data_IF_040707891357
#
_entry.id   IF_040707891357
#
_cell.length_a   1.000
_cell.length_b   1.000
_cell.length_c   1.000
_cell.angle_alpha   90.00
_cell.angle_beta   90.00
_cell.angle_gamma   90.00
#
_symmetry.space_group_name_H-M   'P 1'
#
loop_
_entity.id
_entity.type
_entity.pdbx_description
1 polymer ?
#
# COMPACT_ATOMS: atom_id res chain seq x y z
N UNK A 1 14.16 -10.76 0.38
CA UNK A 1 14.16 -10.94 -1.31
C UNK A 1 15.10 -10.51 -1.96
N UNK A 2 15.65 -9.18 -1.87
CA UNK A 2 16.95 -8.38 -1.84
C UNK A 2 17.74 -9.03 -1.90
N UNK A 3 18.03 -9.02 -0.45
CA UNK A 3 19.56 -10.02 -0.45
C UNK A 3 20.03 -10.81 -0.85
N UNK A 4 18.93 -11.92 -0.87
CA UNK A 4 19.21 -13.62 -1.49
C UNK A 4 19.31 -13.03 -3.60
N UNK A 5 19.13 -12.29 -3.70
CA UNK A 5 18.61 -11.44 -5.20
C UNK A 5 20.23 -11.33 -5.93
N UNK A 6 21.12 -10.76 -5.07
CA UNK A 6 22.52 -9.43 -5.21
C UNK A 6 23.19 -10.56 -6.53
N UNK A 7 23.18 -9.61 -7.84
CA UNK A 7 24.17 -10.44 -9.25
C UNK A 7 23.17 -10.76 -9.64
N UNK A 8 21.89 -10.94 -9.80
CA UNK A 8 20.69 -11.52 -10.61
C UNK A 8 20.63 -10.51 -11.70
N UNK A 9 19.93 -10.48 -12.80
CA UNK A 9 19.71 -9.81 -14.17
C UNK A 9 17.85 -9.42 -13.13
N UNK A 10 17.67 -8.37 -12.99
CA UNK A 10 16.14 -7.51 -12.80
C UNK A 10 15.07 -8.58 -13.20
N UNK A 11 15.39 -9.10 -14.29
CA UNK A 11 14.27 -9.69 -15.72
C UNK A 11 14.41 -10.89 -14.81
N UNK A 12 15.09 -11.36 -14.38
CA UNK A 12 15.31 -12.73 -13.43
C UNK A 12 14.52 -12.99 -11.92
N UNK A 13 14.78 -11.84 -11.43
CA UNK A 13 14.58 -11.36 -10.20
C UNK A 13 12.80 -11.59 -10.17
N UNK A 14 12.47 -11.02 -11.18
CA UNK A 14 10.56 -10.78 -11.23
C UNK A 14 10.02 -11.83 -11.59
N UNK A 15 10.93 -12.08 -12.61
CA UNK A 15 10.13 -14.04 -12.90
C UNK A 15 9.90 -15.10 -12.03
N UNK A 16 11.56 -15.14 -11.52
CA UNK A 16 10.93 -16.33 -10.05
C UNK A 16 10.40 -15.64 -8.82
N UNK A 17 10.35 -14.20 -8.67
CA UNK A 17 9.57 -13.75 -7.25
C UNK A 17 8.33 -14.12 -7.95
N UNK A 18 7.85 -13.96 -9.03
CA UNK A 18 6.49 -14.23 -9.51
C UNK A 18 5.41 -15.36 -9.40
N UNK A 19 6.87 -15.99 -10.37
CA UNK A 19 6.47 -17.50 -10.67
C UNK A 19 6.24 -18.76 -9.71
N UNK A 20 7.19 -18.93 -8.68
CA UNK A 20 7.64 -19.72 -7.71
C UNK A 20 6.25 -20.05 -6.38
N UNK A 21 6.08 -18.55 -5.92
CA UNK A 21 4.92 -18.59 -4.94
C UNK A 21 3.78 -19.32 -5.57
N UNK A 22 3.51 -18.68 -6.87
CA UNK A 22 2.29 -18.76 -7.54
C UNK A 22 1.84 -19.77 -7.47
N UNK A 23 3.27 -21.05 -8.29
CA UNK A 23 2.76 -22.18 -8.63
C UNK A 23 2.78 -23.17 -7.28
N UNK A 24 3.49 -22.70 -6.84
CA UNK A 24 2.99 -23.10 -4.90
C UNK A 24 2.09 -23.23 -4.43
N UNK A 25 1.15 -21.74 -4.35
CA UNK A 25 -0.21 -21.39 -4.41
C UNK A 25 -0.87 -22.31 -5.16
N UNK A 26 -0.72 -22.46 -6.05
CA UNK A 26 -1.96 -23.21 -7.35
C UNK A 26 -1.72 -24.81 -6.39
N UNK A 27 -0.37 -25.20 -6.26
CA UNK A 27 -0.31 -26.90 -5.30
C UNK A 27 -0.88 -26.91 -4.26
N UNK A 28 -1.07 -25.97 -3.53
CA UNK A 28 -1.27 -25.75 -1.96
C UNK A 28 -2.73 -25.79 -1.95
N UNK A 29 -3.49 -25.42 -2.37
CA UNK A 29 -5.29 -24.31 -2.47
C UNK A 29 -5.21 -26.10 -3.54
N UNK A 30 -4.95 -26.34 -4.45
CA UNK A 30 -5.26 -27.27 -5.36
C UNK A 30 -5.40 -28.46 -4.74
N UNK A 31 -4.52 -29.06 -3.57
CA UNK A 31 -4.39 -30.17 -2.79
C UNK A 31 -5.47 -30.06 -1.69
N UNK A 32 -5.30 -28.94 -0.75
CA UNK A 32 -5.94 -28.92 0.35
C UNK A 32 -7.61 -28.45 0.49
N UNK A 33 -7.73 -27.84 -0.26
CA UNK A 33 -8.54 -26.45 -0.72
C UNK A 33 -9.50 -27.81 -1.47
N UNK A 34 -8.81 -28.79 -2.09
CA UNK A 34 -9.79 -29.61 -3.00
C UNK A 34 -10.44 -31.11 -1.98
N UNK A 35 -9.46 -31.20 -0.76
CA UNK A 35 -9.66 -32.22 -0.17
C UNK A 35 -10.30 -32.08 0.67
N UNK A 36 -10.46 -30.49 1.23
CA UNK A 36 -11.53 -29.97 2.36
C UNK A 36 -12.93 -30.18 1.45
N UNK A 37 -13.01 -29.20 0.47
CA UNK A 37 -14.54 -29.13 -0.58
C UNK A 37 -15.02 -31.03 -0.61
N UNK A 38 -14.04 -31.67 -0.78
CA UNK A 38 -14.50 -33.24 -1.13
C UNK A 38 -15.15 -33.46 0.12
N UNK A 39 -14.35 -33.18 1.74
CA UNK A 39 -14.28 -33.41 3.16
C UNK A 39 -15.97 -32.56 3.24
N UNK A 40 -16.25 -31.53 3.26
CA UNK A 40 -17.64 -31.09 3.29
C UNK A 40 -18.91 -31.35 2.91
N UNK A 41 -18.56 -31.76 1.07
CA UNK A 41 -19.58 -32.53 0.44
C UNK A 41 -19.95 -33.97 0.63
N UNK A 42 -18.95 -34.39 1.93
CA UNK A 42 -19.45 -35.57 2.67
C UNK A 42 -20.22 -35.53 3.12
N UNK A 43 -19.21 -34.90 4.41
CA UNK A 43 -20.27 -34.49 5.65
C UNK A 43 -21.64 -34.19 5.51
N UNK A 44 -21.90 -32.91 4.37
CA UNK A 44 -23.60 -32.60 3.77
C UNK A 44 -24.47 -33.97 3.23
N UNK A 45 -23.89 -34.79 2.55
CA UNK A 45 -24.64 -36.27 2.57
C UNK A 45 -24.97 -36.94 3.40
N UNK A 46 -23.64 -37.64 4.11
CA UNK A 46 -24.12 -38.22 5.50
C UNK A 46 -25.44 -37.50 6.41
N UNK A 47 -25.49 -35.91 6.44
CA UNK A 47 -26.24 -35.54 7.41
C UNK A 47 -27.54 -35.48 6.66
N UNK A 48 -27.81 -35.59 5.23
CA UNK A 48 -29.52 -35.43 4.58
C UNK A 48 -29.83 -37.13 4.61
N UNK A 49 -28.48 -38.04 4.70
CA UNK A 49 -29.42 -39.21 5.53
C UNK A 49 -29.31 -39.39 6.64
N UNK A 50 -29.51 -39.13 7.65
CA UNK A 50 -29.79 -38.90 9.26
C UNK A 50 -29.24 -39.96 9.78
N UNK A 51 -27.79 -39.78 9.37
CA UNK A 51 -26.62 -41.03 10.08
C UNK A 51 -26.12 -40.57 11.49
N UNK A 52 -25.49 -41.11 12.29
CA UNK A 52 -24.90 -41.02 13.31
C UNK A 52 -23.77 -40.06 13.41
N UNK A 53 -23.56 -39.36 14.68
CA UNK A 53 -22.80 -38.06 14.54
C UNK A 53 -21.33 -39.10 14.99
N UNK A 54 -20.10 -39.24 14.59
CA UNK A 54 -19.35 -39.73 15.03
C UNK A 54 -19.05 -39.32 16.92
N UNK A 55 -18.83 -40.21 17.03
CA UNK A 55 -19.10 -40.14 18.87
C UNK A 55 -17.32 -40.16 19.45
N UNK A 56 -16.23 -40.07 19.12
CA UNK A 56 -14.84 -40.85 20.06
C UNK A 56 -14.29 -39.67 20.66
N UNK A 57 -14.26 -39.53 21.88
CA UNK A 57 -13.35 -38.52 22.51
C UNK A 57 -11.83 -38.35 22.20
N UNK A 58 -11.13 -39.52 21.55
CA UNK A 58 -9.66 -39.36 21.41
C UNK A 58 -9.89 -38.56 19.79
N UNK A 59 -10.43 -38.82 18.73
CA UNK A 59 -10.89 -38.11 18.22
C UNK A 59 -10.55 -35.84 18.17
N UNK A 60 -11.57 -35.72 19.42
CA UNK A 60 -11.76 -34.31 19.62
C UNK A 60 -10.75 -33.54 20.26
N UNK A 61 -10.35 -34.12 21.46
CA UNK A 61 -9.18 -34.12 22.15
C UNK A 61 -10.02 -32.99 23.52
N UNK A 62 -11.13 -33.28 23.39
CA UNK A 62 -12.24 -32.89 24.52
C UNK A 62 -12.85 -34.15 25.56
N UNK A 63 -12.76 -33.41 26.47
CA UNK A 63 -12.97 -34.96 27.97
C UNK A 63 -14.68 -34.61 28.17
N UNK A 64 -15.51 -33.20 27.62
CA UNK A 64 -17.09 -33.56 27.73
C UNK A 64 -17.91 -33.89 26.18
N UNK A 65 -19.02 -34.52 27.09
CA UNK A 65 -19.85 -35.03 26.71
C UNK A 65 -20.80 -34.41 24.97
N UNK A 66 -20.08 -32.73 25.15
CA UNK A 66 -20.73 -31.99 24.21
C UNK A 66 -19.56 -31.43 23.46
N UNK A 67 -20.18 -32.07 21.89
CA UNK A 67 -19.22 -32.72 21.13
C UNK A 67 -18.01 -32.09 20.37
N UNK A 68 -17.99 -30.41 19.99
CA UNK A 68 -17.41 -29.48 20.11
C UNK A 68 -17.68 -28.25 20.41
N UNK A 69 -16.81 -27.31 20.36
CA UNK A 69 -17.18 -25.66 20.52
C UNK A 69 -18.15 -25.37 20.02
N UNK A 70 -19.34 -24.82 20.66
CA UNK A 70 -20.68 -24.10 20.59
C UNK A 70 -20.96 -23.90 19.15
N UNK A 71 -19.88 -23.43 17.88
CA UNK A 71 -20.46 -23.06 16.87
C UNK A 71 -20.13 -24.05 15.65
N UNK A 72 -18.98 -25.14 15.82
CA UNK A 72 -18.75 -25.50 15.20
C UNK A 72 -19.49 -26.65 14.04
N UNK A 73 -19.03 -27.27 12.90
CA UNK A 73 -19.67 -28.48 12.49
C UNK A 73 -19.75 -29.83 13.03
N UNK A 74 -20.61 -30.77 12.16
CA UNK A 74 -20.92 -31.84 12.50
C UNK A 74 -20.59 -32.79 12.11
N UNK A 75 -19.85 -33.89 12.60
CA UNK A 75 -18.93 -34.68 11.97
C UNK A 75 -19.81 -35.90 11.95
N UNK A 76 -19.18 -36.81 10.81
CA UNK A 76 -20.00 -37.82 11.01
C UNK A 76 -19.10 -39.15 10.43
N UNK A 77 -19.28 -40.49 10.97
CA UNK A 77 -18.68 -41.59 10.97
C UNK A 77 -19.28 -42.02 9.03
N UNK A 78 -18.23 -42.54 8.21
CA UNK A 78 -18.60 -43.22 7.18
C UNK A 78 -18.90 -44.80 7.96
N UNK A 79 -19.96 -44.62 7.24
CA UNK A 79 -20.64 -46.39 7.76
C UNK A 79 -19.88 -47.60 6.88
N UNK A 80 -19.30 -48.34 7.10
CA UNK A 80 -18.26 -49.46 6.58
C UNK A 80 -19.60 -50.72 5.49
N UNK A 81 -21.32 -50.24 5.96
CA UNK A 81 -21.85 -51.10 4.70
C UNK A 81 -22.31 -49.82 3.69
N UNK A 82 -21.89 -49.06 3.70
CA UNK A 82 -21.56 -47.54 2.56
C UNK A 82 -21.22 -47.87 1.52
N UNK A 83 -21.06 -48.94 0.63
CA UNK A 83 -20.07 -49.32 -0.40
C UNK A 83 -19.84 -48.78 -1.38
N UNK A 84 -18.71 -48.14 -2.09
CA UNK A 84 -18.56 -47.38 -2.97
C UNK A 84 -20.16 -47.04 -4.13
N UNK A 85 -20.42 -48.34 -3.99
CA UNK A 85 -22.10 -48.18 -5.75
C UNK A 85 -22.99 -47.29 -5.42
N UNK A 86 -23.15 -47.01 -4.13
CA UNK A 86 -24.51 -46.10 -3.83
C UNK A 86 -23.90 -44.82 -3.48
N UNK A 87 -22.57 -44.34 -3.02
CA UNK A 87 -22.03 -42.78 -3.44
C UNK A 87 -21.74 -42.31 -4.96
N UNK A 88 -21.20 -43.53 -5.59
CA UNK A 88 -21.34 -43.06 -7.08
C UNK A 88 -22.54 -43.20 -7.95
N UNK A 89 -23.56 -43.68 -7.37
CA UNK A 89 -24.81 -44.06 -7.91
C UNK A 89 -25.47 -42.13 -7.92
N UNK A 90 -25.02 -41.85 -6.51
CA UNK A 90 -25.28 -40.45 -5.88
C UNK A 90 -24.61 -39.01 -6.72
N UNK A 91 -23.94 -39.69 -7.54
CA UNK A 91 -23.28 -38.05 -8.54
C UNK A 91 -22.03 -38.15 -7.79
N UNK A 92 -21.70 -38.36 -6.77
CA UNK A 92 -20.77 -37.91 -5.53
C UNK A 92 -19.60 -39.11 -5.69
N UNK A 93 -18.38 -38.04 -5.66
CA UNK A 93 -16.98 -38.80 -5.69
C UNK A 93 -16.65 -39.77 -4.79
N UNK A 94 -16.86 -41.13 -4.96
CA UNK A 94 -15.97 -42.31 -3.98
C UNK A 94 -15.42 -41.93 -2.44
N UNK A 95 -16.33 -42.07 -1.64
CA UNK A 95 -15.72 -42.51 -0.18
C UNK A 95 -15.06 -43.65 0.15
N UNK A 96 -13.71 -43.34 -0.17
CA UNK A 96 -12.70 -44.57 0.82
C UNK A 96 -13.00 -44.85 2.22
N UNK A 97 -13.61 -45.92 2.48
CA UNK A 97 -14.32 -46.55 3.44
C UNK A 97 -12.64 -45.69 5.00
N UNK A 98 -11.45 -45.70 4.63
CA UNK A 98 -10.47 -44.90 5.10
C UNK A 98 -10.15 -43.66 5.31
N UNK A 99 -11.48 -43.10 5.20
CA UNK A 99 -11.45 -41.82 4.94
C UNK A 99 -12.66 -41.21 6.53
N UNK A 100 -12.07 -41.34 7.79
CA UNK A 100 -13.40 -40.67 8.88
C UNK A 100 -12.41 -40.40 9.62
N UNK A 101 -13.40 -39.58 10.33
CA UNK A 101 -14.12 -38.76 10.78
C UNK A 101 -14.60 -38.07 9.08
N UNK A 102 -15.62 -37.37 8.91
CA UNK A 102 -15.38 -36.26 7.86
C UNK A 102 -16.87 -35.41 8.73
N UNK A 103 -15.68 -34.22 8.53
CA UNK A 103 -16.47 -32.83 9.36
C UNK A 103 -17.18 -31.56 8.66
N UNK A 104 -18.66 -31.39 8.75
CA UNK A 104 -18.77 -30.20 8.14
C UNK A 104 -18.05 -29.10 8.57
N UNK A 105 -18.02 -27.84 7.51
CA UNK A 105 -17.67 -27.00 8.08
C UNK A 105 -18.40 -25.57 8.41
N UNK A 106 -18.25 -24.97 9.54
CA UNK A 106 -19.17 -24.09 9.79
C UNK A 106 -18.69 -22.79 10.36
N UNK A 107 -19.30 -21.09 8.94
CA UNK A 107 -18.61 -20.25 9.82
C UNK A 107 -18.09 -19.58 11.52
N UNK A 108 -18.41 -20.54 12.29
CA UNK A 108 -18.48 -20.01 13.64
C UNK A 108 -16.99 -21.00 14.25
N UNK A 109 -16.66 -21.68 13.95
CA UNK A 109 -14.90 -22.17 13.99
C UNK A 109 -14.03 -22.47 12.99
N UNK A 110 -13.53 -21.35 13.00
CA UNK A 110 -12.93 -20.51 12.08
C UNK A 110 -11.23 -21.53 11.86
N UNK A 111 -10.57 -22.02 13.22
CA UNK A 111 -9.07 -22.35 13.43
C UNK A 111 -9.29 -23.81 13.19
N UNK A 112 -10.33 -24.95 14.05
CA UNK A 112 -10.41 -26.05 13.77
C UNK A 112 -10.31 -26.99 12.20
N UNK A 113 -10.59 -26.29 11.20
CA UNK A 113 -11.05 -26.88 10.13
C UNK A 113 -9.52 -27.79 9.59
N UNK A 114 -8.26 -26.35 9.74
CA UNK A 114 -7.47 -27.66 8.91
C UNK A 114 -6.35 -29.17 10.11
N UNK A 115 -7.24 -28.88 10.97
CA UNK A 115 -6.89 -30.36 11.77
C UNK A 115 -8.12 -31.09 11.64
N UNK A 116 -9.40 -30.96 11.52
CA UNK A 116 -10.27 -31.78 11.08
C UNK A 116 -9.69 -32.59 9.48
N UNK A 117 -9.44 -31.78 8.61
CA UNK A 117 -9.00 -32.10 7.43
C UNK A 117 -7.89 -33.23 7.83
N UNK A 118 -6.93 -32.99 8.10
CA UNK A 118 -5.69 -34.09 8.20
C UNK A 118 -6.46 -34.91 9.59
N UNK A 119 -7.16 -34.79 10.20
CA UNK A 119 -7.99 -35.86 10.92
C UNK A 119 -8.32 -37.48 10.43
N UNK A 120 -9.35 -37.05 9.19
CA UNK A 120 -10.03 -37.31 8.08
C UNK A 120 -9.00 -38.69 8.34
N UNK A 121 -8.16 -38.80 7.93
CA UNK A 121 -7.32 -39.91 7.45
C UNK A 121 -6.90 -41.44 7.86
N UNK A 122 -7.84 -42.21 8.20
CA UNK A 122 -7.94 -43.22 8.91
C UNK A 122 -6.42 -43.89 9.34
N UNK A 123 -5.86 -43.96 10.35
CA UNK A 123 -4.53 -44.43 10.95
C UNK A 123 -3.35 -43.70 10.67
N UNK A 124 -3.70 -42.47 10.22
CA UNK A 124 -2.35 -41.36 10.14
C UNK A 124 -2.99 -40.00 10.32
N UNK A 125 -4.38 -40.06 11.09
CA UNK A 125 -4.65 -38.65 11.35
C UNK A 125 -4.15 -37.99 12.21
N UNK A 126 -3.83 -38.72 13.38
CA UNK A 126 -3.19 -38.03 14.42
C UNK A 126 -1.62 -37.63 13.96
N UNK A 127 -1.07 -38.38 13.56
CA UNK A 127 0.53 -37.77 12.92
C UNK A 127 0.53 -37.29 12.10
N UNK A 128 -0.85 -37.02 11.26
CA UNK A 128 -0.44 -35.76 10.21
C UNK A 128 -0.90 -34.12 11.06
N UNK A 129 -1.48 -34.26 12.23
CA UNK A 129 -2.27 -33.51 12.68
C UNK A 129 -0.50 -32.83 13.95
N UNK A 130 0.39 -34.16 14.53
CA UNK A 130 1.28 -33.75 15.03
C UNK A 130 2.07 -33.12 14.22
N UNK A 131 2.18 -33.68 12.80
CA UNK A 131 3.64 -32.41 12.28
C UNK A 131 2.63 -31.39 11.85
N UNK A 132 1.80 -30.97 11.57
CA UNK A 132 1.48 -29.86 11.50
C UNK A 132 1.34 -29.24 12.26
N UNK A 133 1.71 -29.27 13.61
CA UNK A 133 1.26 -28.28 14.91
C UNK A 133 2.81 -27.71 15.01
N UNK A 134 4.03 -29.38 14.35
CA UNK A 134 4.89 -28.76 14.55
C UNK A 134 5.64 -27.90 13.55
N UNK A 135 5.30 -28.56 12.01
CA UNK A 135 4.99 -27.39 10.76
C UNK A 135 5.19 -25.64 11.33
N UNK A 136 3.89 -25.95 11.81
CA UNK A 136 3.02 -24.49 12.49
C UNK A 136 3.93 -23.68 12.96
N UNK A 137 4.49 -24.18 14.28
CA UNK A 137 5.65 -23.82 15.11
C UNK A 137 6.78 -23.45 14.31
N UNK A 138 7.57 -24.63 13.75
CA UNK A 138 8.57 -24.21 13.13
C UNK A 138 8.32 -22.68 12.31
N UNK A 139 7.13 -23.10 11.25
CA UNK A 139 6.79 -21.25 10.49
C UNK A 139 6.69 -20.38 10.99
N UNK A 140 5.97 -20.29 12.76
CA UNK A 140 6.05 -19.44 13.00
C UNK A 140 7.31 -18.89 13.58
N UNK A 141 8.58 -19.51 14.49
CA UNK A 141 9.77 -19.49 14.92
C UNK A 141 10.66 -18.75 13.68
N UNK A 142 10.59 -19.59 12.29
CA UNK A 142 11.29 -19.16 10.97
C UNK A 142 10.91 -17.69 10.43
N UNK A 143 9.56 -17.46 10.69
CA UNK A 143 9.40 -16.31 10.26
C UNK A 143 8.76 -14.99 11.20
N UNK A 144 9.15 -15.26 12.64
CA UNK A 144 9.56 -14.32 13.45
C UNK A 144 10.71 -13.92 13.47
N UNK A 145 11.95 -14.69 13.13
CA UNK A 145 13.59 -14.78 12.80
C UNK A 145 13.47 -13.76 12.05
N UNK A 146 12.72 -14.32 10.88
CA UNK A 146 12.85 -13.33 9.53
C UNK A 146 12.53 -11.93 9.78
N UNK A 147 10.96 -12.00 10.49
CA UNK A 147 10.66 -10.48 10.16
C UNK A 147 11.20 -9.77 11.29
N UNK A 148 11.52 -10.15 12.39
CA UNK A 148 12.58 -9.17 13.56
C UNK A 148 14.02 -8.92 13.30
N UNK A 149 14.52 -9.61 12.10
CA UNK A 149 16.39 -9.24 11.69
C UNK A 149 15.56 -7.86 10.52
N UNK A 150 14.44 -8.12 9.87
CA UNK A 150 14.09 -6.68 8.97
C UNK A 150 13.29 -5.58 9.83
N UNK A 151 13.17 -5.48 10.72
CA UNK A 151 12.43 -4.29 12.11
C UNK A 151 13.96 -3.43 12.08
N UNK A 152 14.82 -4.70 12.71
CA UNK A 152 15.98 -4.61 13.05
C UNK A 152 16.93 -3.38 11.97
N UNK A 153 16.98 -4.11 11.20
CA UNK A 153 17.76 -3.36 9.99
C UNK A 153 17.22 -2.47 9.47
N UNK A 154 15.90 -1.65 9.79
CA UNK A 154 15.40 -0.56 9.53
C UNK A 154 15.75 0.43 10.46
N UNK A 155 15.34 -0.10 11.71
CA UNK A 155 15.96 0.64 13.05
C UNK A 155 17.29 0.98 12.98
N UNK A 156 18.01 0.15 12.10
CA UNK A 156 19.83 1.09 12.48
C UNK A 156 20.18 1.43 11.09
N UNK A 157 19.18 2.11 10.39
CA UNK A 157 19.81 2.46 9.01
C UNK A 157 20.34 1.50 7.83
N UNK A 158 19.51 0.37 7.74
CA UNK A 158 20.35 -0.69 7.52
C UNK A 158 21.57 -1.25 7.47
N UNK A 159 22.13 -1.18 8.58
CA UNK A 159 23.31 -1.75 9.43
C UNK A 159 22.88 -2.63 10.34
N UNK A 160 23.89 -3.86 10.17
CA UNK A 160 23.30 -5.31 11.22
C UNK A 160 23.84 -4.59 12.66
N UNK A 161 22.91 -4.57 13.49
CA UNK A 161 23.35 -4.54 14.66
C UNK A 161 23.18 -5.51 16.16
N UNK A 162 23.76 -4.95 17.03
CA UNK A 162 23.62 -6.01 18.15
C UNK A 162 22.65 -6.47 18.04
N UNK A 163 22.49 -8.22 18.52
CA UNK A 163 21.91 -9.43 18.74
C UNK A 163 20.66 -9.06 19.95
N UNK A 164 21.07 -8.02 21.12
CA UNK A 164 20.24 -7.46 22.21
C UNK A 164 18.91 -6.76 21.47
N UNK A 165 19.45 -6.26 20.20
CA UNK A 165 18.16 -4.98 19.64
C UNK A 165 17.06 -5.65 18.99
N UNK A 166 17.51 -7.02 18.17
CA UNK A 166 16.57 -8.26 17.69
C UNK A 166 16.05 -8.66 18.70
N UNK A 167 16.29 -9.04 19.65
CA UNK A 167 15.45 -9.76 20.75
C UNK A 167 14.87 -9.03 20.95
N UNK A 168 14.75 -7.60 21.23
CA UNK A 168 13.91 -6.68 22.00
C UNK A 168 12.71 -6.88 20.15
N UNK A 169 13.14 -6.67 19.38
CA UNK A 169 12.05 -6.38 18.56
C UNK A 169 11.18 -7.78 18.09
N UNK A 170 11.74 -9.30 18.58
CA UNK A 170 11.24 -10.35 18.52
C UNK A 170 10.29 -10.27 19.54
N UNK A 171 10.69 -9.73 20.84
CA UNK A 171 9.86 -10.04 22.17
C UNK A 171 8.74 -8.82 21.88
N UNK A 172 8.33 -7.32 21.56
CA UNK A 172 7.55 -7.05 21.42
C UNK A 172 6.69 -7.16 20.31
N UNK A 173 6.78 -7.49 18.50
CA UNK A 173 6.44 -8.37 18.02
C UNK A 173 5.61 -9.64 18.48
N UNK A 174 5.98 -10.39 19.84
CA UNK A 174 5.04 -11.30 20.28
C UNK A 174 4.31 -10.65 21.47
N UNK A 175 4.57 -9.45 22.05
CA UNK A 175 3.45 -9.22 22.93
C UNK A 175 2.72 -8.49 22.48
N UNK A 176 2.82 -7.83 21.22
CA UNK A 176 1.65 -7.60 20.37
C UNK A 176 0.83 -8.61 19.81
N UNK A 177 1.04 -9.58 19.53
CA UNK A 177 0.11 -10.67 18.70
C UNK A 177 -0.51 -11.25 19.77
N UNK A 178 0.08 -11.18 21.06
CA UNK A 178 -0.79 -11.74 22.24
C UNK A 178 -1.76 -10.87 22.66
N UNK A 179 -1.67 -9.33 22.59
CA UNK A 179 -2.48 -8.44 23.18
C UNK A 179 -3.44 -8.51 21.99
N UNK A 180 -3.08 -8.52 20.95
CA UNK A 180 -4.13 -8.79 19.63
C UNK A 180 -5.30 -10.20 19.82
N UNK A 181 -4.57 -11.26 20.48
CA UNK A 181 -5.29 -12.33 20.56
C UNK A 181 -6.08 -12.06 21.80
N UNK A 182 -5.63 -11.45 23.27
CA UNK A 182 -6.56 -11.22 24.05
C UNK A 182 -7.85 -10.34 23.85
N UNK A 183 -7.41 -9.40 22.91
CA UNK A 183 -8.36 -8.17 22.69
C UNK A 183 -9.30 -8.86 21.59
N UNK A 184 -9.21 -9.79 20.97
CA UNK A 184 -10.24 -10.36 19.92
C UNK A 184 -11.09 -11.15 20.44
N UNK A 185 -10.70 -11.75 21.46
CA UNK A 185 -11.35 -13.12 22.30
C UNK A 185 -11.64 -14.17 21.60
N UNK A 186 -13.20 -14.51 21.53
CA UNK A 186 -14.14 -15.64 20.43
C UNK A 186 -13.73 -15.18 18.94
N UNK A 187 -13.67 -13.62 18.55
CA UNK A 187 -13.13 -13.47 17.16
C UNK A 187 -12.38 -13.00 16.99
N UNK A 188 -10.89 -13.55 17.68
CA UNK A 188 -9.93 -13.33 17.06
C UNK A 188 -9.05 -12.85 16.25
N UNK A 189 -9.72 -13.43 14.85
CA UNK A 189 -9.84 -13.50 13.37
C UNK A 189 -10.20 -11.84 12.85
N UNK A 190 -11.12 -11.86 13.84
CA UNK A 190 -11.92 -10.38 12.70
C UNK A 190 -11.08 -8.93 13.67
N UNK A 191 -10.41 -9.38 14.72
CA UNK A 191 -9.72 -8.39 15.34
C UNK A 191 -7.80 -8.14 14.27
N UNK A 192 -7.57 -9.51 14.64
CA UNK A 192 -6.34 -9.95 13.79
C UNK A 192 -6.78 -8.59 12.38
N UNK A 193 -7.45 -8.90 11.73
CA UNK A 193 -7.81 -8.68 9.98
C UNK A 193 -8.28 -7.46 10.29
N UNK A 194 -8.85 -6.59 11.13
CA UNK A 194 -8.78 -5.28 11.44
C UNK A 194 -8.00 -4.34 11.51
N UNK A 195 -6.74 -4.75 11.89
CA UNK A 195 -5.65 -4.24 12.63
C UNK A 195 -4.79 -4.62 11.40
N UNK A 196 -4.34 -5.48 10.28
CA UNK A 196 -3.92 -5.84 9.63
C UNK A 196 -4.76 -4.46 8.41
N UNK A 197 -5.66 -4.43 8.17
CA UNK A 197 -6.25 -3.57 7.08
C UNK A 197 -5.79 -2.07 7.70
N UNK A 198 -6.27 -2.27 8.59
CA UNK A 198 -5.79 -0.27 9.32
C UNK A 198 -4.18 0.16 9.14
N UNK A 199 -3.14 -1.16 9.51
CA UNK A 199 -1.90 -0.69 9.41
C UNK A 199 -1.72 -0.66 7.66
N UNK A 200 -2.37 -1.54 6.71
CA UNK A 200 -1.51 -1.82 5.05
C UNK A 200 -2.47 -0.99 4.69
N UNK A 201 -3.49 0.27 5.03
CA UNK A 201 -3.94 1.36 3.79
C UNK A 201 -2.68 2.62 4.04
N UNK A 202 -2.11 2.96 5.08
CA UNK A 202 -1.20 4.05 4.73
C UNK A 202 -0.03 3.51 4.09
N UNK A 203 0.55 1.97 4.47
CA UNK A 203 1.36 1.48 3.60
C UNK A 203 1.11 1.46 2.21
N UNK A 204 0.21 1.05 1.67
CA UNK A 204 -0.03 0.73 0.28
C UNK A 204 -0.14 2.30 -0.33
N UNK A 205 -0.32 3.62 -0.07
CA UNK A 205 0.06 4.74 -0.16
C UNK A 205 1.67 4.71 -0.52
N UNK A 206 2.48 4.22 0.26
CA UNK A 206 4.36 4.23 0.55
C UNK A 206 4.50 3.30 -0.46
N UNK A 207 4.00 2.27 -1.07
CA UNK A 207 4.24 1.31 -2.19
C UNK A 207 3.99 1.83 -3.49
N UNK A 208 2.84 2.72 -3.01
CA UNK A 208 2.72 3.08 -4.71
C UNK A 208 3.69 4.15 -4.80
N UNK A 209 3.89 5.15 -4.26
CA UNK A 209 4.95 6.18 -4.45
C UNK A 209 6.70 5.39 -4.65
N UNK A 210 6.83 4.11 -3.97
CA UNK A 210 7.92 3.34 -4.14
C UNK A 210 8.15 2.84 -5.69
N UNK A 211 6.47 2.48 -6.53
CA UNK A 211 6.73 1.72 -7.71
C UNK A 211 7.40 3.20 -8.40
N UNK A 212 6.77 4.31 -8.41
CA UNK A 212 7.26 5.58 -9.00
C UNK A 212 8.76 5.94 -9.42
N UNK A 213 8.99 5.94 -7.86
CA UNK A 213 10.43 6.24 -7.22
C UNK A 213 11.80 5.09 -8.19
N UNK A 214 10.95 3.57 -8.20
CA UNK A 214 11.48 2.87 -8.80
C UNK A 214 11.68 2.67 -10.67
N UNK A 215 10.73 3.83 -10.96
CA UNK A 215 10.19 3.84 -12.36
C UNK A 215 11.27 4.78 -12.58
N UNK A 216 11.41 6.06 -12.03
CA UNK A 216 12.37 6.95 -12.09
C UNK A 216 13.93 6.24 -12.21
N UNK A 217 14.63 5.47 -11.01
CA UNK A 217 15.90 5.20 -10.41
C UNK A 217 15.90 4.39 -12.01
N UNK A 218 15.22 3.30 -12.74
CA UNK A 218 15.33 2.66 -13.80
C UNK A 218 15.51 3.46 -15.32
N UNK A 219 15.31 4.46 -15.54
CA UNK A 219 15.27 5.72 -16.47
C UNK A 219 16.62 6.10 -16.35
N UNK A 220 17.05 6.69 -15.26
CA UNK A 220 18.09 7.20 -14.81
C UNK A 220 19.46 6.24 -15.32
N UNK A 221 19.49 5.35 -14.42
CA UNK A 221 20.28 4.22 -15.13
C UNK A 221 20.19 3.53 -16.64
N UNK A 222 19.27 3.70 -17.51
CA UNK A 222 19.37 3.60 -19.01
C UNK A 222 19.72 5.12 -19.08
N UNK A 223 19.85 6.11 -18.69
CA UNK A 223 20.30 6.87 -19.02
C UNK A 223 19.56 8.25 -20.18
N UNK A 224 18.09 7.26 -19.81
CA UNK A 224 16.95 8.19 -20.31
C UNK A 224 16.45 9.77 -19.60
N UNK A 225 17.11 9.47 -18.19
CA UNK A 225 17.23 10.73 -17.52
C UNK A 225 18.14 10.93 -17.28
N UNK A 226 18.64 11.87 -16.63
CA UNK A 226 19.32 12.79 -16.08
C UNK A 226 19.47 12.35 -14.87
N UNK A 227 20.72 12.06 -14.34
CA UNK A 227 20.95 12.38 -13.13
C UNK A 227 20.51 13.63 -12.10
N UNK A 228 20.04 13.48 -10.79
CA UNK A 228 19.08 14.29 -9.78
C UNK A 228 20.09 15.56 -9.97
N UNK A 229 21.38 15.95 -9.85
CA UNK A 229 22.40 16.81 -10.00
C UNK A 229 22.30 17.77 -10.90
N UNK A 230 21.65 16.97 -12.00
CA UNK A 230 21.73 17.84 -13.39
C UNK A 230 20.20 18.11 -13.59
N UNK A 231 19.14 18.18 -12.75
CA UNK A 231 18.08 18.15 -13.36
C UNK A 231 17.03 19.57 -12.66
N UNK A 232 16.39 19.89 -14.27
CA UNK A 232 15.54 21.45 -13.24
C UNK A 232 14.93 20.73 -12.80
N UNK A 233 14.50 21.16 -11.48
CA UNK A 233 13.47 20.58 -9.90
C UNK A 233 12.76 22.15 -10.02
N UNK A 234 11.85 21.87 -9.18
CA UNK A 234 10.71 22.68 -8.74
C UNK A 234 11.56 23.78 -8.03
N UNK A 235 11.67 25.49 -7.97
CA UNK A 235 12.11 25.71 -7.04
C UNK A 235 11.55 25.47 -5.76
N UNK A 236 10.41 25.10 -5.32
CA UNK A 236 10.39 24.55 -4.21
C UNK A 236 9.93 23.44 -4.30
N UNK A 237 10.77 22.69 -3.31
CA UNK A 237 9.73 20.92 -3.44
C UNK A 237 8.09 20.98 -3.34
N UNK A 238 7.68 20.24 -3.56
CA UNK A 238 6.18 19.48 -3.41
C UNK A 238 6.03 19.52 -1.88
N UNK A 239 6.78 18.96 -0.95
CA UNK A 239 6.52 18.79 0.62
C UNK A 239 7.51 19.80 0.54
N UNK A 240 7.96 21.03 0.50
CA UNK A 240 8.73 22.13 1.07
C UNK A 240 7.43 23.13 1.37
N UNK A 241 8.54 24.47 2.04
CA UNK A 241 7.46 25.77 1.98
C UNK A 241 6.53 25.27 3.89
N UNK A 242 5.55 25.23 3.37
CA UNK A 242 4.57 25.08 4.98
C UNK A 242 4.80 23.99 5.89
N UNK A 243 5.25 22.64 4.89
CA UNK A 243 6.06 21.54 5.80
C UNK A 243 6.83 21.47 6.35
N UNK A 244 8.22 22.49 5.76
CA UNK A 244 9.60 22.70 6.44
C UNK A 244 9.41 22.80 8.14
N UNK A 245 7.27 22.92 8.54
CA UNK A 245 7.37 23.46 10.38
C UNK A 245 7.16 21.54 10.56
N UNK A 246 7.20 20.78 9.71
CA UNK A 246 7.28 19.23 10.36
C UNK A 246 8.42 18.96 10.46
N UNK A 247 8.94 19.16 9.08
CA UNK A 247 10.86 18.86 9.28
C UNK A 247 11.18 19.51 10.59
N UNK A 248 11.22 20.55 11.11
CA UNK A 248 11.49 21.70 12.51
C UNK A 248 11.16 20.61 13.32
N UNK A 249 9.98 20.68 13.49
CA UNK A 249 9.41 19.97 15.17
C UNK A 249 9.80 18.50 14.78
N UNK A 250 10.63 17.44 13.79
CA UNK A 250 10.60 16.17 13.83
C UNK A 250 11.59 16.01 14.16
N UNK A 251 12.64 17.53 13.60
CA UNK A 251 13.97 17.54 14.10
C UNK A 251 14.65 18.15 15.06
N UNK A 252 13.61 18.20 15.77
CA UNK A 252 13.63 19.18 17.33
C UNK A 252 14.54 20.64 17.05
N UNK A 253 14.29 21.32 16.15
CA UNK A 253 14.42 22.39 15.79
C UNK A 253 15.87 22.38 14.73
N UNK A 254 16.58 21.26 14.37
CA UNK A 254 17.77 21.41 13.91
C UNK A 254 17.49 22.04 12.30
N UNK A 255 16.48 22.21 11.60
CA UNK A 255 16.22 22.60 9.99
C UNK A 255 15.57 23.62 10.27
N UNK A 256 15.79 24.46 9.51
CA UNK A 256 15.48 25.93 9.44
C UNK A 256 13.56 26.14 9.19
N UNK A 257 13.27 27.54 9.50
CA UNK A 257 12.21 27.76 9.70
C UNK A 257 11.65 28.40 8.14
N UNK A 258 10.43 27.86 7.92
CA UNK A 258 9.47 28.12 6.42
C UNK A 258 9.97 29.69 6.29
N UNK A 259 9.88 29.92 4.63
CA UNK A 259 9.94 31.06 4.50
C UNK A 259 8.27 32.07 4.70
N UNK A 260 8.11 32.65 4.80
CA UNK A 260 7.21 33.18 5.40
C UNK A 260 6.21 33.95 4.01
N UNK A 261 6.83 33.92 3.12
CA UNK A 261 6.17 34.12 1.73
C UNK A 261 5.56 32.51 1.37
N UNK A 262 6.35 31.58 1.51
CA UNK A 262 6.14 30.19 1.31
C UNK A 262 4.45 29.95 1.69
N UNK A 263 4.35 30.18 3.18
CA UNK A 263 3.47 30.20 3.80
C UNK A 263 1.98 30.92 3.57
N UNK A 264 2.66 32.02 3.29
CA UNK A 264 1.28 33.56 2.62
C UNK A 264 0.53 32.61 1.58
N UNK A 265 1.68 31.99 0.78
CA UNK A 265 1.12 31.61 -0.46
C UNK A 265 0.11 30.24 -0.86
N UNK A 266 0.68 29.62 1.07
CA UNK A 266 -0.11 28.13 0.90
C UNK A 266 -1.29 28.38 1.20
N UNK A 267 -1.52 29.47 2.36
CA UNK A 267 -2.81 30.04 2.57
C UNK A 267 -3.80 30.51 1.98
N UNK A 268 -2.81 31.22 0.84
CA UNK A 268 -3.77 32.39 -0.46
C UNK A 268 -4.39 30.82 -1.60
N UNK A 269 -3.48 29.84 -1.58
CA UNK A 269 -4.08 29.19 -2.49
C UNK A 269 -4.89 28.06 -2.03
N UNK A 270 -5.45 28.28 -0.65
CA UNK A 270 -6.21 27.55 0.02
C UNK A 270 -7.35 27.92 0.28
N UNK A 271 -7.49 29.86 0.03
CA UNK A 271 -8.90 30.50 0.29
C UNK A 271 -9.04 31.31 -1.01
N UNK A 272 -8.10 31.04 -1.73
CA UNK A 272 -8.65 32.28 -2.78
C UNK A 272 -7.67 31.77 -4.29
N UNK A 273 -7.62 30.46 -4.78
CA UNK A 273 -6.81 29.75 -5.65
C UNK A 273 -6.73 30.16 -7.15
N UNK A 274 -7.89 31.10 -7.20
CA UNK A 274 -8.08 31.55 -8.58
C UNK A 274 -7.00 32.67 -8.64
N UNK A 275 -6.15 33.20 -7.44
CA UNK A 275 -6.22 35.07 -7.55
C UNK A 275 -4.44 34.14 -7.75
N UNK A 276 -3.68 33.25 -7.60
CA UNK A 276 -2.25 32.29 -7.43
C UNK A 276 -2.17 31.88 -8.96
N UNK A 277 -3.54 30.83 -9.58
CA UNK A 277 -3.57 30.84 -11.11
C UNK A 277 -3.20 31.56 -11.82
N UNK A 278 -4.13 33.12 -11.36
CA UNK A 278 -4.07 33.91 -12.58
C UNK A 278 -2.72 34.96 -12.31
N UNK A 279 -1.96 34.76 -11.37
CA UNK A 279 -0.53 35.37 -10.75
C UNK A 279 0.71 34.45 -11.84
N UNK A 280 0.33 33.65 -11.80
CA UNK A 280 0.93 31.98 -12.53
C UNK A 280 1.08 32.41 -13.53
N UNK A 281 0.07 32.44 -14.59
CA UNK A 281 -0.17 32.49 -16.03
C UNK A 281 0.04 33.84 -16.35
N UNK A 282 0.36 35.19 -15.67
CA UNK A 282 0.77 36.25 -15.76
C UNK A 282 2.09 36.54 -15.87
N UNK A 283 2.74 35.60 -14.89
CA UNK A 283 4.35 35.45 -14.76
C UNK A 283 5.03 35.14 -15.89
N UNK A 284 3.84 33.67 -16.47
CA UNK A 284 4.65 32.94 -17.42
C UNK A 284 4.61 33.73 -18.34
N UNK A 285 3.14 34.27 -19.22
CA UNK A 285 3.09 35.32 -20.19
C UNK A 285 4.26 36.30 -20.60
N UNK A 286 4.73 37.06 -19.03
CA UNK A 286 5.80 37.69 -19.46
C UNK A 286 7.07 36.99 -19.50
N UNK A 287 7.54 35.69 -19.55
CA UNK A 287 8.59 35.06 -19.45
C UNK A 287 8.28 34.58 -20.86
N UNK A 288 7.52 34.48 -21.82
CA UNK A 288 6.98 33.59 -23.03
C UNK A 288 7.28 34.61 -24.38
N UNK A 289 8.70 34.78 -24.65
CA UNK A 289 9.06 36.02 -25.76
C UNK A 289 8.62 35.22 -27.32
N UNK A 290 8.20 34.07 -27.57
CA UNK A 290 7.60 33.52 -28.82
C UNK A 290 6.41 33.69 -29.28
N UNK A 291 5.80 33.08 -28.29
CA UNK A 291 4.03 33.00 -28.20
C UNK A 291 3.11 33.38 -26.97
N UNK A 292 2.89 34.84 -25.98
CA UNK A 292 2.52 35.38 -24.89
C UNK A 292 1.14 34.85 -25.12
N UNK A 293 0.42 34.21 -24.45
CA UNK A 293 -0.94 34.36 -23.69
C UNK A 293 -1.24 35.28 -23.77
N UNK A 294 -2.99 35.27 -24.22
CA UNK A 294 -3.56 37.09 -24.52
C UNK A 294 -4.36 36.93 -22.66
N UNK A 295 -4.39 37.93 -22.32
CA UNK A 295 -4.82 38.72 -20.76
C UNK A 295 -6.15 37.89 -20.76
N UNK A 296 -6.89 37.88 -22.06
CA UNK A 296 -7.88 37.54 -22.05
C UNK A 296 -8.35 35.87 -21.80
N UNK A 297 -7.57 35.24 -22.56
CA UNK A 297 -7.63 33.90 -22.12
C UNK A 297 -7.28 33.62 -20.90
N UNK A 298 -6.21 33.94 -19.94
CA UNK A 298 -5.89 33.92 -18.59
C UNK A 298 -6.76 34.09 -17.85
N UNK A 299 -7.78 35.37 -18.22
CA UNK A 299 -8.89 36.05 -17.40
C UNK A 299 -10.03 34.54 -17.49
N UNK A 300 -9.90 34.08 -18.58
CA UNK A 300 -11.19 32.63 -18.67
C UNK A 300 -10.91 31.87 -17.65
N UNK A 301 -9.41 31.32 -17.90
CA UNK A 301 -8.91 29.78 -17.11
C UNK A 301 -9.27 30.20 -15.62
N UNK A 302 -8.30 31.85 -15.06
CA UNK A 302 -9.20 32.25 -13.30
C UNK A 302 -10.36 32.32 -13.26
N UNK A 303 -11.36 32.84 -13.99
CA UNK A 303 -12.74 32.76 -14.10
C UNK A 303 -13.30 31.20 -14.03
N UNK A 304 -12.83 30.38 -14.98
CA UNK A 304 -13.24 28.83 -14.68
C UNK A 304 -12.89 28.35 -13.42
N UNK A 305 -11.71 28.59 -13.15
CA UNK A 305 -11.38 27.76 -11.63
C UNK A 305 -12.00 28.49 -10.42
N UNK A 306 -12.25 29.74 -10.82
CA UNK A 306 -12.95 30.39 -9.53
C UNK A 306 -14.34 30.06 -9.17
N UNK A 307 -14.88 29.12 -10.41
CA UNK A 307 -16.45 29.18 -10.97
C UNK A 307 -16.32 27.51 -10.12
N UNK A 308 -15.51 27.01 -10.41
CA UNK A 308 -15.30 25.30 -10.15
C UNK A 308 -15.18 25.37 -8.94
N UNK A 309 -14.15 26.42 -7.99
CA UNK A 309 -13.45 26.07 -6.81
C UNK A 309 -14.91 26.96 -5.88
N UNK A 310 -15.65 27.74 -5.95
CA UNK A 310 -16.60 28.38 -5.52
C UNK A 310 -18.00 27.17 -5.68
N UNK A 311 -18.28 26.71 -6.88
CA UNK A 311 -18.98 25.59 -6.40
C UNK A 311 -18.96 24.56 -5.66
N UNK A 312 -17.64 24.04 -5.92
CA UNK A 312 -17.36 23.10 -4.90
C UNK A 312 -17.42 23.22 -3.05
N UNK A 313 -16.78 24.73 -2.78
CA UNK A 313 -17.13 24.77 -1.27
C UNK A 313 -19.02 25.30 -1.06
N UNK A 314 -19.63 25.82 -2.00
CA UNK A 314 -20.87 26.14 -1.76
C UNK A 314 -21.61 25.13 -1.49
N UNK A 315 -21.14 24.01 -2.48
CA UNK A 315 -22.21 22.89 -2.72
C UNK A 315 -22.25 21.76 -1.80
N UNK A 316 -21.12 21.76 -1.14
CA UNK A 316 -20.42 21.25 0.49
C UNK A 316 -21.33 21.52 1.58
N UNK A 317 -21.26 23.14 1.58
CA UNK A 317 -22.22 23.81 2.59
C UNK A 317 -23.08 22.97 2.77
N UNK A 318 -24.06 23.64 1.23
CA UNK A 318 -25.43 23.15 1.21
C UNK A 318 -26.19 21.81 1.11
N UNK A 319 -24.95 20.80 1.32
CA UNK A 319 -25.30 19.28 1.64
C UNK A 319 -25.21 19.26 3.21
N UNK A 320 -23.92 19.90 3.79
CA UNK A 320 -23.60 19.24 5.25
C UNK A 320 -24.97 20.65 6.29
N UNK A 321 -25.83 21.50 5.16
CA UNK A 321 -26.63 22.13 5.83
C UNK A 321 -28.16 21.55 5.97
N UNK A 322 -28.48 20.42 5.60
CA UNK A 322 -29.17 18.83 5.07
C UNK A 322 -30.48 19.95 4.68
N UNK A 323 -30.53 20.68 3.37
CA UNK A 323 -31.36 21.35 2.67
C UNK A 323 -32.29 19.67 2.17
N UNK A 324 -34.03 19.94 2.05
CA UNK A 324 -34.32 19.50 1.43
C UNK A 324 -34.60 19.09 0.13
N UNK A 325 -34.21 17.47 -0.34
CA UNK A 325 -34.32 17.49 -1.85
C UNK A 325 -32.97 17.41 -2.20
N UNK A 326 -31.92 17.35 -1.63
CA UNK A 326 -30.35 17.53 -1.85
C UNK A 326 -29.97 15.87 -2.55
N UNK A 327 -30.57 15.10 -2.62
CA UNK A 327 -30.26 13.41 -3.13
C UNK A 327 -29.32 13.78 -4.40
N UNK A 328 -28.24 14.19 -4.15
CA UNK A 328 -27.41 14.12 -5.58
C UNK A 328 -26.48 15.21 -5.08
N UNK A 329 -26.59 16.49 -4.82
CA UNK A 329 -25.39 17.48 -4.58
C UNK A 329 -23.79 17.25 -4.35
N UNK A 330 -24.13 16.08 -3.33
CA UNK A 330 -22.74 15.77 -3.16
C UNK A 330 -21.75 15.45 -4.24
N UNK A 331 -22.49 14.63 -4.95
CA UNK A 331 -21.59 14.10 -6.29
C UNK A 331 -21.32 15.30 -7.25
N UNK A 332 -22.47 16.05 -7.62
CA UNK A 332 -21.82 17.42 -8.35
C UNK A 332 -21.08 18.38 -7.62
N UNK A 333 -20.75 18.22 -6.40
CA UNK A 333 -19.70 19.10 -5.61
C UNK A 333 -17.97 18.55 -5.70
N UNK A 334 -18.15 17.22 -5.63
CA UNK A 334 -17.16 16.40 -5.99
C UNK A 334 -16.51 16.45 -7.55
N UNK A 335 -17.79 16.39 -8.60
CA UNK A 335 -17.44 16.49 -9.73
C UNK A 335 -16.60 18.07 -10.11
N UNK A 336 -17.00 18.56 -9.58
CA UNK A 336 -16.69 20.06 -9.65
C UNK A 336 -15.27 20.51 -9.01
N UNK A 337 -14.75 19.97 -8.17
CA UNK A 337 -13.64 19.83 -7.98
C UNK A 337 -12.63 18.81 -8.44
N UNK A 338 -13.22 17.77 -9.25
CA UNK A 338 -12.04 17.24 -9.98
C UNK A 338 -11.94 18.21 -11.07
N UNK A 339 -12.98 18.84 -11.66
CA UNK A 339 -13.22 19.65 -13.15
C UNK A 339 -11.88 21.24 -12.53
N UNK A 340 -12.03 21.66 -11.29
CA UNK A 340 -10.39 22.30 -10.89
C UNK A 340 -9.43 21.88 -10.60
N UNK A 341 -9.60 20.84 -10.35
CA UNK A 341 -8.27 19.99 -10.38
C UNK A 341 -6.92 19.74 -11.69
N UNK A 342 -8.09 19.44 -12.62
CA UNK A 342 -8.02 19.39 -14.13
C UNK A 342 -7.26 20.61 -14.11
N UNK A 343 -8.27 22.20 -14.07
CA UNK A 343 -7.92 22.91 -14.83
C UNK A 343 -6.15 23.80 -14.03
N UNK A 344 -6.03 23.21 -12.99
CA UNK A 344 -4.64 23.95 -12.16
C UNK A 344 -4.01 22.72 -12.66
N UNK A 345 -3.85 21.59 -12.87
CA UNK A 345 -3.20 20.60 -13.64
C UNK A 345 -2.70 20.77 -14.89
N UNK A 346 -3.68 21.81 -15.93
CA UNK A 346 -3.63 21.61 -17.12
C UNK A 346 -2.32 23.31 -16.87
N UNK A 347 -2.49 23.96 -16.37
CA UNK A 347 -1.75 25.16 -16.57
C UNK A 347 -0.27 25.01 -15.30
N UNK A 348 -0.26 23.65 -14.44
CA UNK A 348 0.76 22.99 -14.21
C UNK A 348 1.60 22.74 -15.56
N UNK A 349 0.94 21.69 -16.45
CA UNK A 349 1.63 21.18 -17.54
C UNK A 349 2.31 22.34 -18.26
N UNK A 350 1.77 23.73 -18.42
CA UNK A 350 1.95 24.84 -19.33
C UNK A 350 3.58 25.09 -18.72
N UNK A 351 3.32 25.26 -17.16
CA UNK A 351 4.50 25.60 -16.71
C UNK A 351 6.05 25.17 -17.02
N UNK A 352 5.80 23.36 -16.48
CA UNK A 352 6.41 22.69 -16.93
C UNK A 352 7.31 22.73 -17.88
N UNK A 353 6.21 21.99 -19.03
CA UNK A 353 6.44 22.12 -20.44
C UNK A 353 7.66 23.58 -21.10
N UNK A 354 6.83 24.81 -20.69
CA UNK A 354 8.29 26.04 -20.59
C UNK A 354 9.18 25.86 -19.97
N UNK A 355 9.54 25.45 -18.74
CA UNK A 355 10.77 25.32 -17.38
C UNK A 355 11.69 24.06 -18.16
N UNK A 356 11.42 23.08 -18.86
CA UNK A 356 11.61 21.76 -19.03
C UNK A 356 11.91 21.25 -17.98
N UNK A 357 10.63 21.60 -16.97
CA UNK A 357 10.85 20.02 -15.84
C UNK A 357 10.21 19.10 -16.18
N UNK A 358 10.87 17.84 -15.98
CA UNK A 358 10.42 16.47 -16.24
C UNK A 358 9.09 16.45 -15.02
N UNK A 359 8.32 15.52 -15.42
CA UNK A 359 6.98 15.02 -14.85
C UNK A 359 5.58 14.18 -15.84
N UNK A 360 4.98 13.88 -15.27
CA UNK A 360 4.04 13.64 -16.61
C UNK A 360 2.55 14.28 -15.82
N UNK A 361 1.29 14.14 -17.00
CA UNK A 361 0.02 15.33 -16.70
C UNK A 361 -0.44 13.90 -15.67
N UNK A 362 -0.37 13.30 -15.30
CA UNK A 362 -0.97 12.11 -14.45
C UNK A 362 -0.41 12.83 -12.57
N UNK A 363 0.56 13.03 -12.92
CA UNK A 363 1.42 13.47 -11.58
C UNK A 363 0.83 15.03 -11.34
N UNK A 364 0.89 16.00 -12.44
CA UNK A 364 0.11 17.39 -12.54
C UNK A 364 -1.27 16.92 -11.39
N UNK A 365 -2.19 16.12 -11.93
CA UNK A 365 -3.65 15.82 -12.02
C UNK A 365 -3.57 15.40 -10.35
N UNK A 366 -2.73 14.56 -9.85
CA UNK A 366 -2.78 13.70 -9.04
C UNK A 366 -1.81 15.14 -7.80
N UNK A 367 -0.95 15.33 -7.99
CA UNK A 367 -0.81 16.58 -7.11
C UNK A 367 -1.76 18.08 -6.86
N UNK A 368 -2.72 18.63 -8.26
CA UNK A 368 -3.91 19.19 -8.04
C UNK A 368 -5.16 18.57 -7.41
N UNK A 369 -5.13 17.25 -7.17
CA UNK A 369 -6.21 16.84 -6.38
C UNK A 369 -5.74 16.77 -5.11
N UNK A 370 -4.77 16.16 -4.24
CA UNK A 370 -4.18 16.29 -2.97
C UNK A 370 -3.60 16.94 -2.50
N UNK A 371 -2.92 18.11 -3.26
CA UNK A 371 -1.93 19.03 -2.56
C UNK A 371 -2.15 20.23 -3.18
N UNK A 372 -3.56 21.03 -4.28
CA UNK A 372 -3.73 21.81 -4.93
C UNK A 372 -3.03 23.38 -4.26
N UNK A 373 -2.85 23.22 -2.98
CA UNK A 373 -2.54 24.99 -2.33
C UNK A 373 -1.07 25.51 -2.79
N UNK A 374 -0.63 23.91 -2.31
CA UNK A 374 1.31 23.73 -2.42
C UNK A 374 1.12 23.80 -3.93
N UNK A 375 0.68 23.03 -4.73
CA UNK A 375 1.00 23.02 -6.06
C UNK A 375 0.71 24.62 -6.79
N UNK A 376 -0.22 25.36 -6.37
CA UNK A 376 -0.22 27.09 -6.95
C UNK A 376 1.00 27.74 -6.55
N UNK A 377 1.15 27.67 -5.11
CA UNK A 377 2.23 28.28 -4.40
C UNK A 377 3.69 27.87 -5.00
N UNK A 378 3.82 26.77 -5.76
CA UNK A 378 4.84 26.33 -6.51
C UNK A 378 4.96 26.40 -7.49
N UNK A 379 4.03 26.91 -8.06
CA UNK A 379 3.95 27.31 -9.52
C UNK A 379 4.14 28.51 -9.23
N UNK A 380 3.89 29.45 -8.47
CA UNK A 380 3.91 31.20 -8.63
C UNK A 380 5.35 31.21 -7.96
N UNK A 381 5.94 30.50 -7.29
CA UNK A 381 7.57 30.51 -7.06
C UNK A 381 8.14 30.57 -8.02
N UNK A 382 8.23 29.50 -8.85
CA UNK A 382 8.63 28.84 -10.06
C UNK A 382 8.78 30.13 -10.95
N UNK A 383 7.59 30.48 -11.55
CA UNK A 383 7.92 31.92 -12.16
C UNK A 383 8.56 33.30 -11.79
N UNK A 384 8.34 33.33 -10.39
CA UNK A 384 8.95 34.82 -9.91
C UNK A 384 10.15 34.35 -9.80
N UNK A 385 11.00 33.30 -9.62
CA UNK A 385 12.35 33.01 -8.92
C UNK A 385 13.30 33.44 -10.49
N UNK A 386 14.45 34.48 -10.44
CA UNK A 386 14.58 34.56 -11.51
C UNK A 386 15.58 32.88 -11.68
N UNK A 387 15.77 32.81 -13.53
CA UNK A 387 16.54 31.68 -14.10
C UNK A 387 17.97 31.84 -13.50
N UNK A 388 18.90 30.80 -12.78
CA UNK A 388 19.83 30.59 -13.29
C UNK A 388 20.09 30.44 -15.08
N UNK A 389 21.03 31.39 -15.75
CA UNK A 389 21.43 30.64 -16.74
C UNK A 389 22.01 29.86 -17.32
N UNK A 390 21.16 28.96 -18.06
CA UNK A 390 21.22 27.66 -18.47
C UNK A 390 22.47 27.70 -18.96
N UNK A 391 23.60 26.81 -18.04
CA UNK A 391 24.93 26.23 -18.65
C UNK A 391 24.94 25.79 -20.45
N UNK A 392 24.60 26.35 -21.09
CA UNK A 392 24.50 26.26 -22.76
C UNK A 392 25.09 27.50 -23.54
N UNK A 393 25.04 28.79 -22.58
CA UNK A 393 25.59 29.84 -23.27
C UNK A 393 27.46 30.33 -22.31
N UNK A 394 28.10 28.66 -22.26
CA UNK A 394 29.21 29.23 -22.64
C UNK A 394 30.24 29.25 -23.61
N UNK A 395 30.16 30.20 -24.37
CA UNK A 395 31.04 30.19 -25.51
C UNK A 395 32.69 29.26 -24.72
N UNK A 396 32.59 28.73 -25.91
CA UNK A 396 34.42 27.63 -25.56
C UNK A 396 35.22 28.81 -25.87
N UNK A 397 35.65 29.39 -24.49
CA UNK A 397 36.67 30.91 -24.61
C UNK A 397 36.43 31.23 -23.17
N UNK A 398 37.23 30.83 -21.89
CA UNK A 398 37.24 31.08 -20.99
C UNK A 398 37.59 30.70 -19.70
N UNK A 399 37.15 29.55 -19.74
CA UNK A 399 37.56 28.78 -18.44
C UNK A 399 38.97 28.02 -18.77
N UNK A 400 40.65 28.81 -18.79
CA UNK A 400 41.93 28.40 -18.19
C UNK A 400 42.26 29.84 -18.02
N UNK A 401 41.69 29.59 -16.67
CA UNK A 401 42.59 30.02 -15.51
C UNK A 401 42.22 30.57 -14.11
N UNK A 402 42.30 29.11 -13.57
CA UNK A 402 42.95 29.35 -12.00
C UNK A 402 42.94 28.29 -11.39
N UNK A 403 44.52 27.89 -11.01
CA UNK A 403 44.94 26.70 -10.80
C UNK A 403 44.76 26.18 -9.46
N UNK A 404 44.23 25.08 -8.59
CA UNK A 404 44.97 24.36 -7.10
C UNK A 404 45.11 25.00 -6.28
N UNK A 405 43.86 25.61 -5.05
CA UNK A 405 44.06 25.40 -4.03
C UNK A 405 42.49 24.91 -3.44
N UNK A 406 43.20 23.92 -2.74
CA UNK A 406 41.88 23.46 -2.08
C UNK A 406 42.53 21.78 -1.62
N UNK A 407 43.87 21.49 -1.84
CA UNK A 407 44.50 20.06 -1.81
C UNK A 407 45.30 20.24 -0.16
N UNK A 408 45.41 21.35 0.46
CA UNK A 408 46.57 20.96 1.83
C UNK A 408 45.65 21.61 2.97
N UNK A 409 44.77 20.70 3.63
CA UNK A 409 44.16 20.57 4.76
C UNK A 409 43.41 19.58 5.13
N UNK A 410 44.24 18.49 5.02
CA UNK A 410 43.77 17.13 5.70
C UNK A 410 44.87 16.78 5.70
N UNK A 411 45.64 17.39 6.52
CA UNK A 411 47.40 16.76 7.60
C UNK A 411 47.17 18.06 8.81
N UNK A 412 46.94 17.19 9.87
CA UNK A 412 47.74 17.88 11.11
C UNK A 412 46.39 17.27 12.58
#
# INVERSE_FOLDING_TARGET
MARISRGRTIRNVFLYTLSVPFVYAIVWFGTFGGAAIRMHRRATFLSDMGLELHNSSDFYLHTSSDFRPAGAGKCYSVPESLEHADYAAAGKYVTDIKVSPVCAFSWKDDAGYWFDLMGQYHGMGPFLVAVSLFTTVLYFVTSSDSGSLVVDLIANNGRESHVVQRVFWAITEGAVAIALLRAGGPESLNALQSISICAGLPFTVVIMLMCTALWRALKIDQKHMPARDQRVDWALPLYGGIFDVLEFVLTLGKSGLPQSKAVLDFFLGLFAPPLLLWKSLRGLALLQTAQPSSALQDGFMAAACSLTYSAWIILQILTGAKVENASGLWGIAWTSFVGFAVLVASVRHTVRAHFKIEGSGLEDLVSALFFWPQTLAQMVQQVETPQKPSMKEVTPGEEQLKPSVEKKEAEI
#
